data_IF_078844676414
#
_entry.id   IF_078844676414
#
_cell.length_a   1.000
_cell.length_b   1.000
_cell.length_c   1.000
_cell.angle_alpha   90.00
_cell.angle_beta   90.00
_cell.angle_gamma   90.00
#
_symmetry.space_group_name_H-M   'P 1'
#
loop_
_entity.id
_entity.type
_entity.pdbx_description
1 polymer ?
#
# COMPACT_ATOMS: atom_id res chain seq x y z
N UNK A 1 3.47 -20.97 -0.50
CA UNK A 1 3.64 -19.90 1.01
C UNK A 1 2.90 -20.43 2.47
N UNK A 2 3.99 -20.03 3.39
CA UNK A 2 3.52 -20.19 4.42
C UNK A 2 2.52 -19.62 5.16
N UNK A 3 1.98 -19.91 5.74
CA UNK A 3 0.49 -19.62 6.46
C UNK A 3 0.29 -18.65 7.61
N UNK A 4 -0.42 -17.74 7.64
CA UNK A 4 -0.30 -16.84 9.07
C UNK A 4 -0.80 -18.05 10.14
N UNK A 5 -0.64 -17.84 11.69
CA UNK A 5 -1.04 -18.67 12.64
C UNK A 5 -2.26 -18.49 13.41
N UNK A 6 -3.42 -19.24 13.26
CA UNK A 6 -4.90 -18.77 14.17
C UNK A 6 -4.27 -18.49 15.51
N UNK A 7 -4.84 -17.37 15.33
CA UNK A 7 -4.50 -16.50 16.96
C UNK A 7 -6.24 -16.59 18.04
N UNK A 8 -6.30 -17.11 18.63
CA UNK A 8 -7.50 -16.87 19.29
C UNK A 8 -8.05 -15.71 20.12
N UNK A 9 -6.97 -14.75 20.66
CA UNK A 9 -7.17 -13.49 21.22
C UNK A 9 -7.35 -12.29 20.12
N UNK A 10 -7.22 -12.25 18.80
CA UNK A 10 -7.30 -11.39 17.81
C UNK A 10 -8.19 -10.87 17.75
N UNK A 11 -9.84 -11.25 17.86
CA UNK A 11 -10.79 -11.18 17.81
C UNK A 11 -11.01 -9.86 19.14
N UNK A 12 -10.45 -9.74 20.05
CA UNK A 12 -10.66 -8.27 21.47
C UNK A 12 -9.92 -7.22 20.31
N UNK A 13 -9.07 -7.84 19.85
CA UNK A 13 -8.30 -6.49 18.80
C UNK A 13 -8.60 -6.14 17.55
N UNK A 14 -9.82 -5.17 17.01
CA UNK A 14 -10.48 -5.32 15.87
C UNK A 14 -9.37 -4.55 14.97
N UNK A 15 -8.85 -3.76 15.73
CA UNK A 15 -7.98 -3.21 14.42
C UNK A 15 -6.89 -4.29 14.15
N UNK A 16 -6.34 -4.84 15.02
CA UNK A 16 -5.19 -6.08 15.05
C UNK A 16 -6.24 -7.16 13.82
N UNK A 17 -7.18 -7.65 14.16
CA UNK A 17 -8.07 -8.38 13.63
C UNK A 17 -8.37 -8.14 12.09
N UNK A 18 -8.99 -6.80 11.99
CA UNK A 18 -8.85 -6.23 10.59
C UNK A 18 -7.40 -6.44 9.49
N UNK A 19 -6.32 -6.43 9.90
CA UNK A 19 -5.19 -5.57 9.63
C UNK A 19 -4.74 -7.28 9.54
N UNK A 20 -4.65 -8.55 9.97
CA UNK A 20 -4.23 -9.31 10.03
C UNK A 20 -4.99 -10.21 8.86
N UNK A 21 -6.66 -10.44 8.77
CA UNK A 21 -7.21 -10.73 7.89
C UNK A 21 -6.43 -9.76 6.19
N UNK A 22 -6.47 -9.27 6.13
CA UNK A 22 -6.26 -7.92 5.12
C UNK A 22 -5.03 -8.62 4.66
N UNK A 23 -3.73 -8.81 5.58
CA UNK A 23 -2.59 -9.28 5.13
C UNK A 23 -2.67 -10.81 4.85
N UNK A 24 -4.15 -12.02 5.48
CA UNK A 24 -3.86 -12.92 4.57
C UNK A 24 -4.80 -12.68 3.45
N UNK A 25 -5.52 -12.01 3.12
CA UNK A 25 -5.82 -11.64 1.61
C UNK A 25 -5.08 -11.11 0.86
N UNK A 26 -4.08 -10.72 1.05
CA UNK A 26 -3.17 -10.21 0.32
C UNK A 26 -2.21 -11.69 -0.22
N UNK A 27 -1.95 -12.23 0.91
CA UNK A 27 -1.01 -13.52 0.78
C UNK A 27 -2.29 -14.62 0.26
N UNK A 28 -3.32 -14.94 0.13
CA UNK A 28 -4.53 -15.81 -0.90
C UNK A 28 -3.77 -14.81 -2.00
N UNK A 29 -4.29 -13.73 -2.41
CA UNK A 29 -4.49 -13.14 -3.87
C UNK A 29 -2.26 -13.50 -4.79
N UNK A 30 -1.69 -13.49 -3.64
CA UNK A 30 -0.52 -14.00 -4.28
C UNK A 30 -0.19 -15.36 -4.46
N UNK A 31 -0.74 -16.25 -3.82
CA UNK A 31 -0.50 -18.15 -4.48
C UNK A 31 -1.14 -18.42 -5.91
N UNK A 32 -1.93 -16.87 -6.35
CA UNK A 32 -2.74 -17.13 -7.17
C UNK A 32 -1.36 -16.92 -8.60
N UNK A 33 -0.71 -16.26 -7.79
CA UNK A 33 0.62 -15.71 -8.92
C UNK A 33 1.58 -16.63 -8.66
N UNK A 34 1.93 -17.24 -10.03
CA UNK A 34 3.49 -17.78 -10.35
C UNK A 34 5.06 -17.38 -9.60
N UNK A 35 4.98 -17.19 -8.66
CA UNK A 35 5.89 -16.02 -8.01
C UNK A 35 7.37 -17.07 -8.36
N UNK A 36 8.59 -16.55 -8.41
CA UNK A 36 9.72 -17.82 -8.14
C UNK A 36 10.46 -17.98 -6.67
N UNK A 37 10.91 -19.09 -6.60
CA UNK A 37 11.01 -19.77 -5.54
C UNK A 37 11.37 -18.61 -4.32
N UNK A 38 12.11 -17.78 -5.02
CA UNK A 38 13.58 -16.86 -4.04
C UNK A 38 12.30 -15.91 -3.54
N UNK A 39 11.34 -15.54 -4.22
CA UNK A 39 10.78 -14.18 -3.69
C UNK A 39 9.76 -14.85 -3.04
N UNK A 40 9.06 -16.18 -2.68
CA UNK A 40 8.15 -16.61 -1.88
C UNK A 40 9.21 -17.08 -0.83
N UNK A 41 10.25 -17.36 -0.41
CA UNK A 41 11.21 -17.51 0.38
C UNK A 41 10.90 -16.17 1.23
N UNK A 42 11.50 -15.57 0.40
CA UNK A 42 11.59 -13.80 1.85
C UNK A 42 10.02 -13.73 1.47
N UNK A 43 9.07 -13.82 1.19
CA UNK A 43 7.60 -13.38 1.75
C UNK A 43 7.66 -14.71 2.87
N UNK A 44 8.17 -15.80 2.78
CA UNK A 44 7.71 -16.90 3.99
C UNK A 44 8.77 -15.91 5.32
N UNK A 45 9.54 -15.57 4.98
CA UNK A 45 10.43 -15.15 6.29
C UNK A 45 9.40 -14.04 6.69
N UNK A 46 8.96 -13.13 5.86
CA UNK A 46 8.04 -11.77 6.88
C UNK A 46 7.09 -12.70 7.61
N UNK A 47 6.58 -13.92 6.94
CA UNK A 47 5.80 -14.23 7.41
C UNK A 47 5.78 -15.02 9.04
N UNK A 48 7.48 -15.61 8.77
CA UNK A 48 7.47 -16.66 10.36
C UNK A 48 7.69 -14.81 11.18
N UNK A 49 8.76 -13.88 10.73
CA UNK A 49 9.04 -13.18 11.89
C UNK A 49 7.55 -12.84 12.55
N UNK A 50 6.69 -12.53 11.81
CA UNK A 50 5.25 -12.13 12.18
C UNK A 50 4.59 -13.23 12.84
N UNK A 51 4.94 -14.14 13.10
CA UNK A 51 4.17 -15.49 13.17
C UNK A 51 5.10 -15.35 15.17
N UNK A 52 6.32 -15.43 15.10
CA UNK A 52 7.11 -15.18 16.00
C UNK A 52 6.51 -14.25 17.60
N UNK A 53 5.83 -13.84 16.82
CA UNK A 53 5.17 -12.47 17.99
C UNK A 53 4.31 -13.16 18.85
N UNK A 54 4.11 -13.45 20.00
CA UNK A 54 3.33 -13.79 20.79
C UNK A 54 2.25 -13.31 21.18
N UNK A 55 2.70 -11.71 21.93
CA UNK A 55 1.66 -10.80 22.03
C UNK A 55 0.89 -9.88 20.83
N UNK A 56 -0.42 -9.72 21.45
CA UNK A 56 -1.33 -8.81 20.68
C UNK A 56 -1.42 -7.69 21.11
N UNK A 57 -0.65 -7.07 21.21
CA UNK A 57 -0.73 -5.79 21.37
C UNK A 57 -0.27 -4.65 20.26
N UNK A 58 -0.22 -3.14 20.36
CA UNK A 58 -0.12 -1.88 20.03
C UNK A 58 1.26 -2.16 18.97
N UNK A 59 2.35 -3.07 19.00
CA UNK A 59 3.14 -3.33 18.10
C UNK A 59 2.95 -4.60 17.59
N UNK A 60 1.90 -4.86 17.77
CA UNK A 60 1.49 -6.27 16.93
C UNK A 60 1.05 -5.83 15.93
N UNK A 61 0.01 -5.35 16.16
CA UNK A 61 -0.62 -4.30 14.55
C UNK A 61 0.35 -3.41 13.63
N UNK A 62 1.21 -2.62 14.36
CA UNK A 62 2.57 -2.04 13.80
C UNK A 62 3.03 -3.06 12.80
N UNK A 63 3.73 -4.24 13.45
CA UNK A 63 4.62 -5.32 12.86
C UNK A 63 3.70 -6.07 11.44
N UNK A 64 2.02 -6.27 11.86
CA UNK A 64 1.25 -6.60 10.48
C UNK A 64 1.57 -5.23 9.25
N UNK A 65 1.26 -4.25 9.81
CA UNK A 65 1.17 -3.12 8.55
C UNK A 65 2.42 -2.91 7.86
N UNK A 66 3.87 -3.12 8.51
CA UNK A 66 5.10 -3.14 8.30
C UNK A 66 5.53 -4.13 7.01
N UNK A 67 4.73 -5.80 7.50
CA UNK A 67 4.78 -6.42 6.98
C UNK A 67 4.55 -6.52 5.68
N UNK A 68 2.69 -6.51 5.72
CA UNK A 68 1.93 -6.09 4.48
C UNK A 68 2.57 -5.28 3.51
N UNK A 69 3.19 -4.05 4.22
CA UNK A 69 4.10 -3.30 3.35
C UNK A 69 5.37 -3.47 2.28
N UNK A 70 6.04 -4.67 3.57
CA UNK A 70 7.38 -5.15 2.69
C UNK A 70 7.05 -6.30 1.74
N UNK A 71 6.44 -6.92 1.93
CA UNK A 71 5.80 -7.66 1.29
C UNK A 71 5.11 -6.93 -0.19
N UNK A 72 4.10 -5.99 -0.36
CA UNK A 72 3.83 -4.88 -1.43
C UNK A 72 4.66 -4.57 -2.33
N UNK A 73 5.86 -3.92 -1.35
CA UNK A 73 7.02 -2.73 -1.95
C UNK A 73 8.33 -4.40 -2.79
N UNK A 74 8.32 -5.63 -2.25
CA UNK A 74 8.88 -7.04 -2.90
C UNK A 74 8.59 -7.01 -4.11
N UNK A 75 7.04 -7.59 -4.25
CA UNK A 75 6.05 -7.66 -5.20
C UNK A 75 6.16 -6.36 -6.53
N UNK A 76 6.23 -5.49 -5.77
CA UNK A 76 5.87 -4.04 -7.11
C UNK A 76 7.69 -4.51 -7.34
N UNK A 77 8.52 -4.12 -6.03
CA UNK A 77 10.00 -4.06 -6.59
C UNK A 77 10.69 -5.12 -7.83
N UNK A 78 10.24 -6.45 -7.71
CA UNK A 78 10.49 -7.45 -8.56
C UNK A 78 9.88 -7.67 -9.31
N UNK A 79 8.71 -7.73 -9.33
CA UNK A 79 7.97 -8.43 -10.63
C UNK A 79 7.03 -7.63 -11.27
N UNK A 80 6.79 -6.30 -10.97
CA UNK A 80 5.40 -4.89 -10.61
C UNK A 80 4.09 -5.55 -11.26
N UNK A 81 4.10 -6.25 -9.62
CA UNK A 81 2.47 -6.95 -9.45
C UNK A 81 2.36 -5.73 -8.57
N UNK A 82 1.34 -5.21 -8.56
CA UNK A 82 0.43 -4.66 -7.33
C UNK A 82 -0.71 -4.51 -6.91
N UNK A 83 -1.22 -4.13 -5.86
CA UNK A 83 -2.99 -4.09 -5.36
C UNK A 83 -3.28 -3.10 -6.84
N UNK A 84 -5.09 -3.10 -5.96
CA UNK A 84 -5.59 -2.61 -6.92
C UNK A 84 -5.40 -0.70 -6.08
N UNK A 85 -5.95 0.19 -7.18
CA UNK A 85 -5.53 1.26 -7.09
C UNK A 85 -3.87 1.50 -6.34
N UNK A 86 -2.81 1.00 -6.21
CA UNK A 86 -1.21 1.02 -5.75
C UNK A 86 -1.41 2.35 -6.26
N UNK A 87 -0.59 2.42 -7.33
CA UNK A 87 -0.24 3.42 -8.06
C UNK A 87 -0.66 4.55 -7.96
N UNK A 88 -2.54 4.66 -8.17
CA UNK A 88 -3.38 5.61 -7.76
C UNK A 88 -2.89 6.76 -6.37
N UNK A 89 -2.78 5.87 -5.21
CA UNK A 89 -2.62 6.33 -4.19
C UNK A 89 -1.65 6.48 -3.71
N UNK A 90 -0.47 5.93 -4.14
CA UNK A 90 0.97 7.02 -4.55
C UNK A 90 1.03 8.04 -5.31
N UNK A 91 0.37 7.79 -6.58
CA UNK A 91 1.14 9.34 -7.02
C UNK A 91 -0.11 10.70 -6.74
N UNK A 92 -1.09 10.24 -6.08
CA UNK A 92 -2.22 11.01 -5.05
C UNK A 92 -1.09 11.98 -4.41
N UNK A 93 -0.48 11.24 -3.66
CA UNK A 93 0.16 11.48 -2.72
C UNK A 93 1.79 12.43 -3.13
N UNK A 94 2.04 12.22 -4.17
CA UNK A 94 3.29 12.58 -4.94
C UNK A 94 2.97 14.05 -5.28
N UNK A 95 1.50 14.02 -5.98
CA UNK A 95 1.34 14.81 -6.73
C UNK A 95 0.81 15.98 -5.96
N UNK A 96 0.15 15.59 -4.79
CA UNK A 96 -0.31 16.82 -3.70
C UNK A 96 1.40 17.37 -3.55
N UNK A 97 2.37 16.87 -3.52
CA UNK A 97 3.81 17.26 -2.73
C UNK A 97 4.34 17.67 -3.60
N UNK A 98 4.58 17.03 -4.75
CA UNK A 98 5.58 17.36 -5.86
C UNK A 98 5.08 18.66 -7.15
N UNK A 99 3.98 18.73 -7.37
CA UNK A 99 2.84 19.86 -7.71
C UNK A 99 1.85 20.58 -6.94
N UNK A 100 1.15 20.55 -6.07
CA UNK A 100 0.14 20.95 -5.12
C UNK A 100 0.97 21.98 -4.78
N UNK A 101 1.89 21.95 -3.63
CA UNK A 101 2.64 22.62 -2.66
C UNK A 101 3.39 23.80 -3.55
N UNK A 102 3.89 23.48 -4.40
CA UNK A 102 4.54 24.29 -5.58
C UNK A 102 3.92 25.23 -6.07
N UNK A 103 2.39 24.61 -6.68
CA UNK A 103 1.65 25.73 -7.27
C UNK A 103 0.89 26.50 -6.37
N UNK A 104 0.64 25.97 -5.20
CA UNK A 104 -0.21 26.39 -4.33
C UNK A 104 0.98 27.91 -3.74
N UNK A 105 2.02 27.56 -3.34
CA UNK A 105 3.07 29.22 -3.24
C UNK A 105 3.24 29.61 -4.53
N UNK A 106 3.63 29.11 -5.93
CA UNK A 106 3.01 30.40 -6.56
C UNK A 106 1.67 31.62 -6.57
N UNK A 107 0.71 30.35 -6.58
CA UNK A 107 -0.81 31.51 -6.39
C UNK A 107 -0.69 32.09 -5.97
N UNK A 108 -0.27 31.49 -4.25
CA UNK A 108 -0.27 32.56 -2.67
C UNK A 108 0.80 34.28 -2.91
N UNK A 109 1.73 33.65 -3.63
CA UNK A 109 2.83 34.98 -3.84
C UNK A 109 2.40 35.72 -4.90
N UNK A 110 1.79 35.17 -6.24
CA UNK A 110 1.60 36.13 -7.21
C UNK A 110 0.20 36.97 -6.84
N UNK A 111 -0.86 36.45 -5.96
CA UNK A 111 -1.84 37.58 -5.64
C UNK A 111 -1.62 38.03 -4.50
N UNK A 112 -0.86 37.72 -3.46
CA UNK A 112 -0.59 38.47 -2.15
C UNK A 112 -1.45 37.54 -1.20
N UNK A 113 -1.84 36.36 -1.36
CA UNK A 113 -2.75 35.62 -0.59
C UNK A 113 -2.27 34.40 0.01
N UNK A 114 -1.83 34.26 1.58
CA UNK A 114 -1.57 33.05 1.32
C UNK A 114 -2.70 31.99 1.76
N UNK A 115 -4.29 32.32 1.79
CA UNK A 115 -5.11 31.46 1.48
C UNK A 115 -5.18 30.38 0.17
N UNK A 116 -4.27 30.93 -0.61
CA UNK A 116 -4.66 30.68 -2.16
C UNK A 116 -3.92 29.27 -1.85
N UNK A 117 -2.86 28.84 -1.07
CA UNK A 117 -2.23 28.04 -0.92
C UNK A 117 -2.98 26.89 -1.09
N UNK A 118 -4.21 26.72 -0.49
CA UNK A 118 -5.31 25.34 -0.47
C UNK A 118 -5.62 25.22 -1.82
N UNK A 119 -5.83 25.97 -2.87
CA UNK A 119 -6.17 25.45 -4.39
C UNK A 119 -4.61 24.77 -5.13
N UNK A 120 -3.96 24.81 -4.65
CA UNK A 120 -2.86 24.13 -5.34
C UNK A 120 -2.87 22.37 -4.98
N UNK A 121 -2.92 22.44 -3.69
CA UNK A 121 -3.00 20.56 -3.25
C UNK A 121 -4.19 20.08 -4.16
N UNK A 122 -5.86 20.13 -4.64
CA UNK A 122 -6.44 19.51 -5.05
C UNK A 122 -6.44 19.46 -7.00
N UNK A 123 -5.00 20.51 -7.32
CA UNK A 123 -4.79 20.62 -8.61
C UNK A 123 -3.69 19.40 -8.42
N UNK A 124 -3.01 19.45 -7.70
CA UNK A 124 -1.46 18.82 -7.79
C UNK A 124 -2.30 17.02 -7.65
N UNK A 125 -3.41 17.01 -6.58
CA UNK A 125 -4.14 15.83 -6.51
C UNK A 125 -4.67 14.89 -7.78
N UNK A 126 -5.14 15.91 -8.66
CA UNK A 126 -6.05 15.43 -9.71
C UNK A 126 -4.73 15.04 -10.81
N UNK A 127 -3.94 15.67 -10.73
CA UNK A 127 -2.52 15.20 -11.68
C UNK A 127 -2.34 14.13 -10.99
N UNK A 128 -2.08 13.65 -9.87
CA UNK A 128 -1.46 12.12 -9.40
C UNK A 128 -2.27 11.36 -9.61
N UNK A 129 -4.00 11.57 -9.07
CA UNK A 129 -4.62 10.25 -9.14
C UNK A 129 -5.02 10.43 -10.92
N UNK A 130 -4.60 11.01 -11.85
CA UNK A 130 -4.41 11.18 -13.28
C UNK A 130 -3.62 9.63 -13.82
N UNK A 131 -2.12 10.14 -13.29
CA UNK A 131 -1.51 9.78 -13.46
C UNK A 131 -1.00 8.03 -12.65
N UNK A 132 -1.57 8.22 -11.91
CA UNK A 132 -1.46 7.00 -11.21
C UNK A 132 -2.27 5.96 -11.62
N UNK A 133 -4.04 6.23 -11.79
CA UNK A 133 -5.15 5.64 -12.64
C UNK A 133 -4.57 5.17 -13.95
N UNK A 134 -3.42 5.68 -15.02
CA UNK A 134 -2.96 5.35 -15.89
C UNK A 134 -2.34 4.24 -15.90
N UNK A 135 -1.21 4.21 -15.04
CA UNK A 135 -0.39 3.12 -14.50
C UNK A 135 -0.96 1.47 -14.15
N UNK A 136 -2.43 2.12 -13.32
CA UNK A 136 -3.05 1.01 -12.47
C UNK A 136 -3.83 0.22 -13.55
N UNK A 137 -4.88 1.02 -14.53
CA UNK A 137 -4.91 0.44 -15.77
C UNK A 137 -3.93 -0.20 -16.88
N UNK A 138 -2.60 0.52 -17.21
CA UNK A 138 -1.54 -0.70 -17.59
C UNK A 138 -1.34 -1.80 -16.76
N UNK A 139 -1.07 -1.74 -15.48
CA UNK A 139 -1.11 -2.94 -14.39
C UNK A 139 -2.05 -4.01 -14.74
N UNK A 140 -3.27 -3.57 -14.68
CA UNK A 140 -4.55 -4.40 -14.91
C UNK A 140 -4.40 -5.22 -16.32
N UNK A 141 -4.04 -4.33 -17.32
CA UNK A 141 -4.18 -5.17 -18.86
C UNK A 141 -3.16 -5.88 -18.95
N UNK A 142 -2.09 -5.75 -17.90
CA UNK A 142 -0.63 -6.87 -18.04
C UNK A 142 -0.96 -8.01 -17.16
N UNK A 143 -1.79 -8.15 -16.42
CA UNK A 143 -2.21 -9.06 -15.60
C UNK A 143 -1.65 -8.95 -14.31
N UNK A 144 -0.90 -8.04 -14.31
CA UNK A 144 0.33 -7.46 -12.72
C UNK A 144 -0.65 -6.88 -11.60
N UNK A 145 -2.16 -6.89 -11.76
CA UNK A 145 -2.75 -6.45 -10.71
C UNK A 145 -3.51 -7.70 -9.98
N UNK A 146 -3.30 -7.60 -8.91
CA UNK A 146 -3.78 -8.15 -7.78
C UNK A 146 -5.27 -8.49 -7.11
N UNK A 147 -6.15 -9.14 -7.25
CA UNK A 147 -7.42 -9.00 -6.57
C UNK A 147 -7.08 -8.44 -5.25
N UNK A 148 -6.48 -7.82 -4.59
CA UNK A 148 -6.65 -7.06 -3.57
C UNK A 148 -6.49 -5.45 -3.50
N UNK A 149 -7.20 -5.09 -2.31
CA UNK A 149 -6.51 -3.68 -2.39
C UNK A 149 -6.36 -3.46 -0.80
N UNK A 150 -4.95 -2.60 -0.34
CA UNK A 150 -4.85 -2.01 0.74
C UNK A 150 -6.03 -1.03 1.31
N UNK A 151 -6.63 -1.02 2.49
CA UNK A 151 -7.36 -0.15 2.66
C UNK A 151 -6.66 0.58 4.24
#
# INVERSE_FOLDING_TARGET
>A
MKKLIERQNISENLNASNAYQQLGKLLNALEVKELPTETVDLINNEIEELNSISEIDKYFLKAIKEKENNVIKLIEKKHKIVPRNYYRKLWMILGMSAFGIPMGLVFGLSIGNFGMLGIGLPIGMAIGVGVGSSMDKKAFNQGRQLDFEVK
#
